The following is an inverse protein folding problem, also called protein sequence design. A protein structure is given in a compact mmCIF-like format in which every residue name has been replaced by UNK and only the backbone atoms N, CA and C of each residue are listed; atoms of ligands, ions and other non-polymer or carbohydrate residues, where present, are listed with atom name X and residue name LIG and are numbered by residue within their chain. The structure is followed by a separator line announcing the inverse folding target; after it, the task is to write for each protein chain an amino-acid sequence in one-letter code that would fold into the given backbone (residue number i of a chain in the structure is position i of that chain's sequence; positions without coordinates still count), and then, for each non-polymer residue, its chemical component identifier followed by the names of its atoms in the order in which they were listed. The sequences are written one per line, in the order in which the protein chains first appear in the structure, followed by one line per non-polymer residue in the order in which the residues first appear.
data_IF_681394467846
#
_entry.id   IF_681394467846
#
_cell.length_a   1.000
_cell.length_b   1.000
_cell.length_c   1.000
_cell.angle_alpha   90.00
_cell.angle_beta   90.00
_cell.angle_gamma   90.00
#
_symmetry.space_group_name_H-M   'P 1'
#
loop_
_entity.id
_entity.type
_entity.pdbx_description
1 polymer ?
#
# COMPACT_ATOMS: atom_id res chain seq x y z
N UNK A 1 -10.13 8.85 11.57
CA UNK A 1 -9.13 9.86 11.10
C UNK A 1 -9.15 8.86 9.85
N UNK A 2 -9.38 9.00 8.41
CA UNK A 2 -8.96 8.41 7.54
C UNK A 2 -7.75 8.44 7.15
N UNK A 3 -6.98 6.97 7.36
CA UNK A 3 -5.66 7.44 7.35
C UNK A 3 -4.91 7.48 6.32
N UNK A 4 -4.61 8.49 5.58
CA UNK A 4 -3.88 8.80 3.99
C UNK A 4 -2.88 8.45 3.59
N UNK A 5 -3.17 6.68 3.27
CA UNK A 5 -2.25 5.78 2.93
C UNK A 5 -1.72 5.73 1.53
N UNK A 6 -0.55 5.44 0.64
CA UNK A 6 0.06 5.67 -0.11
C UNK A 6 -0.26 3.88 -1.02
N UNK A 7 -0.71 3.88 -2.21
CA UNK A 7 -0.87 2.47 -2.88
C UNK A 7 0.07 1.90 -3.27
N UNK A 8 1.30 0.77 -2.61
CA UNK A 8 2.32 0.16 -2.91
C UNK A 8 1.92 -1.31 -4.38
N UNK A 9 2.96 -1.34 -4.08
CA UNK A 9 3.15 -3.09 -5.21
C UNK A 9 3.94 -3.37 -4.99
N UNK A 10 4.22 -4.59 -4.35
CA UNK A 10 5.28 -6.16 -4.50
C UNK A 10 5.39 -6.32 -5.30
N UNK A 11 7.21 -6.68 -5.63
CA UNK A 11 7.56 -7.40 -6.43
C UNK A 11 7.57 -8.55 -6.88
N UNK A 12 7.00 -9.53 -6.44
CA UNK A 12 7.09 -10.87 -6.36
C UNK A 12 5.51 -11.11 -7.03
N UNK A 13 4.61 -10.79 -6.61
CA UNK A 13 3.11 -11.03 -7.09
C UNK A 13 2.26 -9.50 -7.96
N UNK A 14 2.98 -8.74 -7.38
CA UNK A 14 2.21 -7.58 -7.91
C UNK A 14 1.24 -7.12 -6.86
N UNK A 15 0.86 -7.52 -6.09
CA UNK A 15 -0.03 -7.54 -5.24
C UNK A 15 -0.23 -5.87 -4.69
N UNK A 16 -1.30 -5.51 -4.53
CA UNK A 16 -1.60 -3.89 -3.93
C UNK A 16 -1.28 -3.93 -2.32
N UNK A 17 -0.53 -3.01 -1.63
CA UNK A 17 -0.20 -3.07 -0.41
C UNK A 17 -0.35 -1.65 0.02
N UNK A 18 -1.33 -1.36 1.33
CA UNK A 18 -1.14 0.12 2.30
C UNK A 18 0.26 0.55 2.46
N UNK A 19 0.83 1.55 1.98
CA UNK A 19 2.22 1.83 2.43
C UNK A 19 1.75 3.44 3.09
N UNK A 20 2.72 4.14 4.68
CA UNK A 20 2.67 5.06 4.86
C UNK A 20 3.12 6.22 4.16
N UNK A 21 2.04 7.20 3.95
CA UNK A 21 1.94 8.27 2.87
C UNK A 21 3.20 9.00 3.31
N UNK A 22 3.62 8.91 4.78
CA UNK A 22 4.90 9.99 5.19
C UNK A 22 5.91 9.70 4.82
N UNK A 23 5.92 7.82 4.44
CA UNK A 23 7.62 6.98 3.67
C UNK A 23 7.44 7.10 2.39
N UNK A 24 6.43 7.52 1.51
CA UNK A 24 6.07 7.35 -0.14
C UNK A 24 7.29 8.25 -0.23
N UNK A 25 7.51 9.00 0.16
CA UNK A 25 9.18 9.86 -0.42
C UNK A 25 10.18 9.46 -0.59
N UNK A 26 10.48 8.31 0.34
CA UNK A 26 11.96 7.68 0.53
C UNK A 26 11.70 7.36 -0.63
N UNK A 27 13.50 6.65 -0.54
CA UNK A 27 13.85 5.03 -1.42
C UNK A 27 13.85 4.45 -1.38
N UNK A 28 12.82 3.45 -2.21
CA UNK A 28 12.25 1.97 -1.89
C UNK A 28 13.76 1.23 -1.23
N UNK A 29 13.26 0.34 -0.85
CA UNK A 29 12.11 -0.65 -0.43
C UNK A 29 11.08 0.23 0.41
N UNK A 30 10.22 0.37 0.33
CA UNK A 30 8.92 0.86 1.43
C UNK A 30 8.40 -0.37 2.28
N UNK A 31 7.90 -0.17 3.69
CA UNK A 31 7.38 -1.58 4.53
C UNK A 31 5.81 -0.59 3.71
N UNK A 32 4.93 -2.33 3.60
CA UNK A 32 3.72 -2.19 3.62
C UNK A 32 2.83 -2.23 5.23
N UNK A 33 2.24 -1.71 5.90
CA UNK A 33 1.25 -2.12 7.14
C UNK A 33 1.31 -3.64 7.54
N UNK A 34 1.31 -4.52 6.47
CA UNK A 34 1.66 -5.74 6.92
C UNK A 34 3.00 -6.26 6.65
N UNK A 35 3.84 -5.21 7.18
CA UNK A 35 5.04 -5.70 7.21
C UNK A 35 5.84 -6.02 5.47
N UNK A 36 5.29 -6.23 4.30
CA UNK A 36 5.77 -6.29 3.16
C UNK A 36 6.40 -5.17 2.45
N UNK A 37 7.80 -6.05 1.75
CA UNK A 37 8.13 -5.13 1.07
C UNK A 37 7.49 -4.70 -0.22
N UNK A 38 7.22 -3.02 -0.65
CA UNK A 38 6.68 -2.87 -1.42
C UNK A 38 7.78 -2.11 -2.15
N UNK A 39 7.90 -2.34 -3.60
CA UNK A 39 9.10 -2.21 -4.95
C UNK A 39 8.44 -0.67 -5.63
N UNK A 40 7.27 -0.25 -5.60
CA UNK A 40 6.79 0.74 -6.36
C UNK A 40 5.56 1.50 -4.86
N UNK A 41 5.33 2.86 -5.17
CA UNK A 41 4.45 3.15 -4.42
C UNK A 41 3.90 4.31 -5.93
N UNK A 42 2.74 3.99 -6.00
CA UNK A 42 1.65 4.95 -7.02
C UNK A 42 0.41 5.23 -6.28
N UNK A 43 0.03 6.39 -6.44
CA UNK A 43 -1.33 6.82 -5.91
C UNK A 43 -1.42 7.00 -4.39
N UNK A 44 -2.90 6.62 -4.42
CA UNK A 44 -3.69 6.90 -2.79
C UNK A 44 -3.98 5.41 -2.56
N UNK A 45 -3.65 5.23 -1.46
CA UNK A 45 -4.58 3.50 -0.87
C UNK A 45 -6.08 3.33 -1.07
N UNK A 46 -6.55 4.34 -0.98
CA UNK A 46 -8.23 4.47 -0.83
C UNK A 46 -8.75 4.66 -2.73
N UNK A 47 -8.14 4.39 -3.64
CA UNK A 47 -8.19 4.86 -4.75
C UNK A 47 -7.90 3.54 -5.64
N UNK A 48 -7.99 3.70 -7.23
CA UNK A 48 -8.37 2.27 -8.38
C UNK A 48 -6.98 1.72 -8.11
N UNK A 49 -5.53 2.07 -7.25
CA UNK A 49 -4.12 1.48 -7.19
C UNK A 49 -3.90 0.51 -5.85
N UNK A 50 -5.06 0.87 -4.99
CA UNK A 50 -4.89 0.00 -3.73
C UNK A 50 -6.14 -0.59 -3.56
N UNK A 51 -7.43 -0.52 -2.99
CA UNK A 51 -8.73 -1.01 -2.32
C UNK A 51 -9.19 -1.13 -3.26
N UNK A 52 -9.46 -0.09 -5.00
CA UNK A 52 -9.90 -1.00 -5.82
C UNK A 52 -8.97 -1.65 -6.95
N UNK A 53 -7.97 -2.02 -6.86
CA UNK A 53 -7.08 -2.96 -7.30
C UNK A 53 -7.59 -4.26 -7.42
N UNK A 54 -7.63 -5.00 -8.82
CA UNK A 54 -8.29 -6.56 -8.63
C UNK A 54 -7.50 -7.38 -7.92
N UNK A 55 -6.12 -7.04 -6.86
CA UNK A 55 -5.74 -8.11 -6.17
C UNK A 55 -4.77 -6.72 -4.47
N UNK A 56 -6.14 -6.45 -3.76
CA UNK A 56 -5.69 -6.09 -2.91
C UNK A 56 -5.52 -6.91 -1.56
N UNK A 57 -3.77 -6.75 -1.19
CA UNK A 57 -3.75 -7.28 0.47
C UNK A 57 -5.03 -7.06 1.50
N UNK A 58 -5.27 -8.09 1.82
CA UNK A 58 -6.42 -8.45 2.75
C UNK A 58 -6.01 -7.84 4.02
N UNK A 59 -4.59 -8.03 4.52
CA UNK A 59 -4.14 -7.33 5.75
C UNK A 59 -4.23 -5.87 5.81
N UNK A 60 -3.68 -5.23 4.57
CA UNK A 60 -3.73 -4.00 4.30
C UNK A 60 -4.89 -3.62 4.46
N UNK A 61 -6.09 -4.07 3.89
CA UNK A 61 -7.42 -3.53 4.10
C UNK A 61 -7.97 -3.59 5.10
N UNK A 62 -7.67 -4.52 6.38
CA UNK A 62 -7.89 -4.60 7.43
C UNK A 62 -7.64 -3.38 8.36
N UNK A 63 -6.03 -3.16 8.45
CA UNK A 63 -5.21 -2.39 8.46
C UNK A 63 -5.37 -0.97 8.74
N UNK A 64 -5.90 -0.49 7.83
CA UNK A 64 -6.02 0.42 7.29
C UNK A 64 -7.38 1.08 7.38
N UNK A 65 -8.19 0.60 7.91
CA UNK A 65 -9.69 0.47 7.99
C UNK A 65 -10.41 1.08 9.78
N UNK A 66 -9.08 0.77 10.24
CA UNK A 66 -9.03 0.83 11.59
C UNK A 66 -8.33 2.49 12.40
#
# INVERSE_FOLDING_TARGET
MTTDHAAGRDQETGRAHAVLRTTADLPAPWAALCGASVGVVQGRWDGPRGTGSADPCPECLRLAAG
#
